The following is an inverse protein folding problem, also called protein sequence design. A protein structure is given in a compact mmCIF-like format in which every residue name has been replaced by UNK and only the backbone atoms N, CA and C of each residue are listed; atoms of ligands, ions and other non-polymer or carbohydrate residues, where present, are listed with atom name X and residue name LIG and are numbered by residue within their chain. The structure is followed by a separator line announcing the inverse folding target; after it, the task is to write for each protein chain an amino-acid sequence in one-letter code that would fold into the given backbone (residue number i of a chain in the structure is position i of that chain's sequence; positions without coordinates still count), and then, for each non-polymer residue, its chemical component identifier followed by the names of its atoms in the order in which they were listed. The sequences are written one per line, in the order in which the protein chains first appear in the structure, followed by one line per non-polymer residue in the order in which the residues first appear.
data_IF_017287607250
#
_entry.id   IF_017287607250
#
_cell.length_a   1.000
_cell.length_b   1.000
_cell.length_c   1.000
_cell.angle_alpha   90.00
_cell.angle_beta   90.00
_cell.angle_gamma   90.00
#
_symmetry.space_group_name_H-M   'P 1'
#
loop_
_entity.id
_entity.type
_entity.pdbx_description
1 polymer ?
#
# COMPACT_ATOMS: atom_id res chain seq x y z
N UNK A 1 -5.17 -45.55 -57.93
CA UNK A 1 -5.13 -44.19 -57.58
C UNK A 1 -5.85 -44.53 -56.19
N UNK A 2 -4.87 -44.02 -55.36
CA UNK A 2 -4.87 -43.77 -54.07
C UNK A 2 -5.37 -42.76 -53.50
N UNK A 3 -6.57 -41.90 -52.78
CA UNK A 3 -6.62 -40.77 -52.71
C UNK A 3 -6.11 -40.53 -51.36
N UNK A 4 -5.28 -39.36 -51.11
CA UNK A 4 -4.69 -38.94 -49.72
C UNK A 4 -5.42 -38.34 -48.83
N UNK A 5 -6.10 -38.67 -48.50
CA UNK A 5 -6.86 -37.85 -47.06
C UNK A 5 -6.17 -37.15 -46.26
N UNK A 6 -5.38 -36.05 -46.88
CA UNK A 6 -4.57 -35.27 -45.50
C UNK A 6 -5.69 -34.24 -44.89
N UNK A 7 -5.54 -35.11 -43.83
CA UNK A 7 -6.30 -34.46 -42.63
C UNK A 7 -5.92 -33.20 -42.31
N UNK A 8 -6.18 -32.11 -42.41
CA UNK A 8 -5.34 -31.06 -42.02
C UNK A 8 -6.13 -30.69 -40.64
N UNK A 9 -5.58 -31.14 -39.35
CA UNK A 9 -6.21 -30.86 -38.03
C UNK A 9 -6.14 -29.60 -37.97
N UNK A 10 -6.66 -28.45 -38.32
CA UNK A 10 -6.92 -27.18 -38.13
C UNK A 10 -7.14 -27.13 -36.59
N UNK A 11 -6.06 -26.78 -35.96
CA UNK A 11 -5.90 -26.32 -34.42
C UNK A 11 -7.12 -25.24 -34.33
N UNK A 12 -7.62 -25.28 -33.17
CA UNK A 12 -8.60 -24.88 -32.48
C UNK A 12 -8.17 -23.59 -32.31
N UNK A 13 -9.34 -22.70 -32.81
CA UNK A 13 -9.53 -21.35 -32.93
C UNK A 13 -9.19 -21.10 -31.18
N UNK A 14 -8.89 -19.63 -30.82
CA UNK A 14 -8.88 -19.05 -29.11
C UNK A 14 -9.19 -17.85 -29.09
N UNK A 15 -9.83 -17.55 -27.94
CA UNK A 15 -10.08 -15.75 -27.83
C UNK A 15 -9.12 -15.82 -26.59
N UNK A 16 -8.59 -14.74 -26.47
CA UNK A 16 -7.58 -14.11 -25.32
C UNK A 16 -8.14 -12.72 -25.13
N UNK A 17 -8.79 -13.01 -23.58
CA UNK A 17 -9.60 -11.86 -23.23
C UNK A 17 -8.35 -11.56 -21.49
N UNK A 18 -8.87 -9.97 -21.50
CA UNK A 18 -8.25 -9.92 -20.24
C UNK A 18 -9.64 -9.56 -19.34
N UNK A 19 -9.59 -9.57 -18.18
CA UNK A 19 -10.84 -9.49 -16.95
C UNK A 19 -9.92 -8.83 -15.58
N UNK A 20 -10.61 -7.78 -15.12
CA UNK A 20 -10.01 -6.85 -14.08
C UNK A 20 -11.67 -6.80 -12.95
N UNK A 21 -10.98 -7.96 -11.91
CA UNK A 21 -11.72 -7.18 -10.86
C UNK A 21 -11.79 -6.59 -9.66
N UNK A 22 -12.33 -5.77 -9.03
CA UNK A 22 -12.20 -4.69 -8.41
C UNK A 22 -13.39 -4.48 -6.85
N UNK A 23 -12.46 -4.60 -5.63
CA UNK A 23 -13.62 -4.66 -4.64
C UNK A 23 -13.30 -3.39 -3.78
N UNK A 24 -14.06 -2.24 -3.33
CA UNK A 24 -13.73 -1.40 -2.29
C UNK A 24 -14.07 -1.93 -1.16
N UNK A 25 -13.30 -1.47 -0.14
CA UNK A 25 -13.26 -1.98 1.09
C UNK A 25 -12.98 -1.12 2.24
N UNK A 26 -13.18 -0.70 3.25
CA UNK A 26 -12.97 0.06 4.54
C UNK A 26 -11.59 -0.56 4.99
N UNK A 27 -10.37 0.36 4.75
CA UNK A 27 -9.27 -0.15 5.96
C UNK A 27 -9.76 -0.47 7.29
N UNK A 28 -8.79 -1.71 7.82
CA UNK A 28 -9.13 -1.69 9.04
C UNK A 28 -7.42 -1.34 10.29
N UNK A 29 -6.98 -1.26 9.25
CA UNK A 29 -5.50 -0.57 9.69
C UNK A 29 -5.11 0.48 9.44
N UNK A 30 -3.85 1.65 9.92
CA UNK A 30 -3.23 2.94 9.61
C UNK A 30 -2.14 2.39 9.89
N UNK A 31 -1.25 2.98 9.30
CA UNK A 31 0.35 2.86 9.01
C UNK A 31 0.69 4.29 8.98
N UNK A 32 1.39 4.53 10.34
CA UNK A 32 1.85 6.04 10.61
C UNK A 32 3.66 5.80 10.65
N UNK A 33 3.90 6.99 10.16
CA UNK A 33 5.46 6.70 9.83
C UNK A 33 5.84 8.14 10.67
N UNK A 34 6.34 8.33 11.92
CA UNK A 34 7.09 9.54 12.82
C UNK A 34 8.32 9.16 13.20
N UNK A 35 8.99 10.58 13.60
CA UNK A 35 10.31 10.52 14.61
C UNK A 35 10.45 11.50 15.07
N UNK A 36 11.84 11.43 15.54
CA UNK A 36 12.38 13.10 15.43
C UNK A 36 13.86 13.11 14.82
N UNK A 37 14.09 14.42 14.80
CA UNK A 37 14.73 14.80 14.14
C UNK A 37 15.70 16.31 14.81
N UNK A 38 16.83 15.94 15.60
CA UNK A 38 17.78 16.65 16.24
C UNK A 38 19.25 17.11 15.35
N UNK A 39 19.38 18.57 15.81
CA UNK A 39 20.90 18.70 15.45
C UNK A 39 21.48 19.36 16.89
N UNK A 40 22.53 18.91 17.03
CA UNK A 40 23.62 19.35 18.03
C UNK A 40 25.06 19.24 17.81
N UNK A 41 25.90 20.18 18.64
CA UNK A 41 27.39 20.37 18.09
C UNK A 41 27.93 18.99 17.91
N UNK A 42 27.64 17.80 18.81
CA UNK A 42 28.43 16.48 18.81
C UNK A 42 26.98 15.42 18.71
N UNK A 43 28.00 14.76 17.48
CA UNK A 43 27.22 12.84 17.71
C UNK A 43 26.43 13.13 19.25
N UNK A 44 27.28 12.87 20.24
CA UNK A 44 26.88 11.99 21.67
C UNK A 44 25.93 13.05 22.32
N UNK A 45 25.93 13.93 22.12
CA UNK A 45 24.62 15.29 22.83
C UNK A 45 23.06 14.58 21.76
N UNK A 46 23.66 14.23 20.13
CA UNK A 46 22.61 14.36 19.38
C UNK A 46 21.92 12.56 19.65
N UNK A 47 22.28 12.22 19.94
CA UNK A 47 22.42 11.02 20.31
C UNK A 47 21.10 10.51 21.74
N UNK A 48 21.61 11.39 22.53
CA UNK A 48 21.03 11.63 23.79
C UNK A 48 19.63 11.93 23.82
N UNK A 49 19.69 12.90 23.13
CA UNK A 49 18.39 13.81 23.02
C UNK A 49 17.25 13.02 22.29
N UNK A 50 17.84 12.44 21.28
CA UNK A 50 17.04 11.82 20.14
C UNK A 50 16.78 10.41 20.68
N UNK A 51 17.51 9.66 21.99
CA UNK A 51 17.36 8.57 22.36
C UNK A 51 15.87 8.99 23.61
N UNK A 52 15.95 10.38 24.64
CA UNK A 52 15.15 10.61 25.51
C UNK A 52 13.97 10.78 24.68
N UNK A 53 14.07 11.52 23.81
CA UNK A 53 12.59 11.73 22.89
C UNK A 53 11.80 11.01 22.23
N UNK A 54 12.82 9.77 21.64
CA UNK A 54 12.33 8.47 20.65
C UNK A 54 11.48 7.57 22.20
N UNK A 55 12.38 8.20 23.29
CA UNK A 55 11.73 7.18 25.02
C UNK A 55 9.77 7.52 25.03
N UNK A 56 10.28 8.99 25.20
CA UNK A 56 9.05 9.52 25.12
C UNK A 56 7.81 9.47 24.35
N UNK A 57 7.96 9.47 23.18
CA UNK A 57 7.36 8.91 21.95
C UNK A 57 6.92 7.66 22.35
N UNK A 58 7.92 6.66 22.40
CA UNK A 58 7.54 5.06 22.06
C UNK A 58 6.17 5.06 23.70
N UNK A 59 6.38 5.64 24.34
CA UNK A 59 5.82 5.97 25.93
C UNK A 59 4.33 5.92 25.49
N UNK A 60 4.32 7.31 24.69
CA UNK A 60 2.98 8.14 24.48
C UNK A 60 2.38 7.20 23.63
N UNK A 61 2.75 6.50 22.05
CA UNK A 61 2.25 5.37 21.63
C UNK A 61 1.80 4.02 22.35
N UNK A 62 2.58 3.49 23.22
CA UNK A 62 2.13 2.54 23.67
C UNK A 62 0.82 2.75 24.87
N UNK A 63 0.91 3.97 25.75
CA UNK A 63 -0.02 4.73 26.34
C UNK A 63 -1.54 5.03 26.00
N UNK A 64 -1.68 4.67 24.46
CA UNK A 64 -2.66 5.30 23.38
C UNK A 64 -3.02 3.68 23.16
N UNK A 65 -2.42 2.69 23.43
CA UNK A 65 -3.04 1.65 23.36
C UNK A 65 -2.33 0.63 22.28
N UNK A 66 -1.63 1.16 21.41
CA UNK A 66 -0.66 0.38 20.48
C UNK A 66 0.24 -0.35 21.22
N UNK A 67 0.07 -2.06 20.87
CA UNK A 67 0.74 -2.97 21.12
C UNK A 67 2.20 -2.62 20.88
N UNK A 68 3.56 -3.39 21.30
CA UNK A 68 5.17 -2.93 21.29
C UNK A 68 5.09 -3.84 19.90
N UNK A 69 4.62 -4.82 19.40
CA UNK A 69 4.86 -5.62 17.95
C UNK A 69 4.42 -4.89 17.01
N UNK A 70 3.71 -4.28 16.94
CA UNK A 70 3.33 -3.12 16.01
C UNK A 70 3.82 -1.96 15.76
N UNK A 71 5.02 -1.55 16.78
CA UNK A 71 5.90 -0.69 16.75
C UNK A 71 7.58 -1.59 16.22
N UNK A 72 7.90 -0.44 15.12
CA UNK A 72 9.12 -1.06 14.83
C UNK A 72 9.88 0.28 13.99
N UNK A 73 11.11 0.42 14.57
CA UNK A 73 12.09 1.26 14.15
C UNK A 73 12.58 1.10 12.65
N UNK A 74 12.62 2.08 11.69
CA UNK A 74 12.83 2.08 10.35
C UNK A 74 14.00 2.91 9.99
N UNK A 75 14.44 3.94 10.48
CA UNK A 75 15.56 4.34 10.32
C UNK A 75 16.31 5.20 11.69
N UNK A 76 17.57 4.67 11.64
CA UNK A 76 18.40 5.75 12.34
C UNK A 76 19.14 6.30 12.14
N UNK A 77 19.59 7.55 11.83
CA UNK A 77 20.93 7.91 11.01
C UNK A 77 21.55 8.93 11.71
N UNK A 78 22.91 9.35 11.28
CA UNK A 78 23.52 10.58 11.74
C UNK A 78 24.12 10.57 10.69
N UNK A 79 23.99 12.37 10.18
CA UNK A 79 24.67 13.25 8.92
C UNK A 79 25.25 14.45 10.00
N UNK A 80 26.75 14.53 9.12
CA UNK A 80 27.23 15.56 9.18
C UNK A 80 26.97 17.26 8.93
N UNK A 81 26.77 18.24 9.61
CA UNK A 81 25.98 19.60 9.28
C UNK A 81 27.19 20.07 8.65
N UNK A 82 27.41 21.20 7.60
CA UNK A 82 28.48 22.34 7.14
C UNK A 82 27.25 23.04 6.58
N UNK A 83 28.35 24.28 7.00
CA UNK A 83 27.98 25.17 6.89
C UNK A 83 28.96 25.80 5.70
N UNK A 84 28.07 26.06 4.23
CA UNK A 84 29.34 26.23 2.75
C UNK A 84 28.68 27.82 2.52
N UNK A 85 29.77 28.52 2.92
CA UNK A 85 30.00 29.93 2.54
C UNK A 85 30.80 30.03 1.22
N UNK A 86 30.19 31.15 0.45
CA UNK A 86 31.05 31.41 -1.03
C UNK A 86 32.81 32.01 -0.78
N UNK A 87 33.31 31.19 -1.18
CA UNK A 87 34.64 31.28 -1.28
C UNK A 87 35.40 30.45 -0.10
N UNK A 88 35.00 29.78 0.42
CA UNK A 88 35.98 29.49 1.93
C UNK A 88 34.93 27.72 2.05
N UNK A 89 36.16 27.15 2.49
CA UNK A 89 36.03 25.44 3.14
C UNK A 89 35.00 25.05 3.80
N UNK A 90 34.07 24.26 3.15
CA UNK A 90 32.91 23.42 4.29
C UNK A 90 33.79 23.71 5.83
N UNK A 91 32.69 24.58 6.39
CA UNK A 91 32.94 24.56 8.19
C UNK A 91 31.71 23.46 8.92
N UNK A 92 32.16 22.43 9.65
CA UNK A 92 31.40 21.63 10.48
C UNK A 92 31.07 22.12 11.50
N UNK A 93 29.78 22.14 11.77
CA UNK A 93 28.69 23.19 12.53
C UNK A 93 27.80 22.63 13.46
N UNK A 94 27.65 21.44 13.25
CA UNK A 94 27.45 19.57 14.04
C UNK A 94 27.01 18.61 13.46
N UNK A 95 26.01 17.93 13.78
CA UNK A 95 25.29 16.37 13.21
C UNK A 95 23.49 16.75 13.59
N UNK A 96 23.23 16.50 12.45
CA UNK A 96 21.53 15.98 12.32
C UNK A 96 21.85 14.71 12.60
N UNK A 97 20.55 14.14 13.89
CA UNK A 97 20.30 12.74 14.19
C UNK A 97 18.68 12.57 13.72
N UNK A 98 18.30 11.88 13.57
CA UNK A 98 17.07 11.16 12.69
C UNK A 98 16.97 9.92 13.50
N UNK A 99 15.62 9.36 13.86
CA UNK A 99 15.05 8.39 14.71
C UNK A 99 13.94 8.22 13.84
N UNK A 100 13.54 7.35 13.27
CA UNK A 100 11.68 6.82 13.29
C UNK A 100 11.39 5.68 13.10
N UNK A 101 10.15 5.28 13.72
CA UNK A 101 9.65 4.37 13.44
C UNK A 101 8.25 4.37 12.66
N UNK A 102 8.04 3.22 12.49
CA UNK A 102 6.64 2.82 11.96
C UNK A 102 5.32 2.38 13.09
N UNK A 103 4.69 2.64 13.02
CA UNK A 103 3.52 2.21 13.95
C UNK A 103 2.10 1.72 13.30
N UNK A 104 1.83 0.37 13.49
CA UNK A 104 0.47 0.24 12.84
C UNK A 104 -0.42 0.19 13.87
N UNK A 105 -1.66 1.55 13.42
CA UNK A 105 -2.59 1.62 14.31
C UNK A 105 -3.89 0.62 13.87
N UNK A 106 -4.59 -0.58 14.98
CA UNK A 106 -5.37 -1.25 14.37
C UNK A 106 -6.57 -0.39 14.86
N UNK A 107 -6.64 -0.10 16.02
CA UNK A 107 -7.99 0.92 16.47
C UNK A 107 -7.97 2.41 15.58
N UNK A 108 -8.46 2.27 14.44
CA UNK A 108 -8.32 3.65 13.77
C UNK A 108 -9.01 4.44 14.27
N UNK A 109 -10.29 4.25 15.80
CA UNK A 109 -10.59 5.62 16.22
C UNK A 109 -9.60 6.06 16.96
N UNK A 110 -8.69 5.52 17.51
CA UNK A 110 -7.48 6.00 18.82
C UNK A 110 -6.49 6.89 17.68
N UNK A 111 -6.68 6.61 16.81
CA UNK A 111 -5.36 7.29 15.38
C UNK A 111 -5.22 8.79 15.50
N UNK A 112 -6.24 9.70 15.85
CA UNK A 112 -5.59 11.03 16.22
C UNK A 112 -4.83 11.09 17.36
N UNK A 113 -5.58 10.51 18.34
CA UNK A 113 -4.94 10.57 19.73
C UNK A 113 -3.42 10.19 19.54
N UNK A 114 -3.06 8.91 18.67
CA UNK A 114 -1.89 8.08 18.77
C UNK A 114 -0.69 9.73 18.58
N UNK A 115 -1.61 10.08 17.15
CA UNK A 115 -0.74 10.81 16.39
C UNK A 115 -0.32 12.66 17.15
N UNK A 116 -1.46 12.75 18.03
CA UNK A 116 -1.42 13.92 19.34
C UNK A 116 -0.41 13.48 19.99
N UNK A 117 -0.52 12.38 20.96
CA UNK A 117 0.32 11.97 22.03
C UNK A 117 1.69 12.21 21.66
N UNK A 118 2.01 11.51 19.98
CA UNK A 118 3.54 11.47 20.05
C UNK A 118 4.07 13.07 19.55
N UNK A 119 3.14 14.06 18.73
CA UNK A 119 4.11 15.05 18.41
C UNK A 119 4.37 15.96 19.98
N UNK A 120 3.52 15.75 21.05
CA UNK A 120 3.20 16.46 22.74
C UNK A 120 4.30 15.58 23.08
N UNK A 121 4.85 14.70 22.51
CA UNK A 121 6.17 13.54 23.49
C UNK A 121 7.06 14.33 22.83
N UNK A 122 7.49 14.73 21.64
CA UNK A 122 8.41 16.04 21.21
C UNK A 122 9.07 14.69 19.57
N UNK A 123 7.59 14.12 18.94
CA UNK A 123 7.71 14.26 17.91
C UNK A 123 8.03 15.50 16.76
N UNK A 124 9.12 15.55 16.24
CA UNK A 124 9.70 16.51 14.77
C UNK A 124 9.23 16.03 13.34
N UNK A 125 9.11 15.05 13.10
CA UNK A 125 8.57 14.05 11.94
C UNK A 125 7.55 13.36 11.66
N UNK A 126 6.39 13.85 10.78
CA UNK A 126 5.43 12.41 10.76
C UNK A 126 5.72 12.59 8.97
N UNK A 127 6.15 11.17 8.58
CA UNK A 127 6.50 11.17 7.33
C UNK A 127 5.43 10.63 6.24
N UNK A 128 5.16 9.79 6.94
CA UNK A 128 3.87 9.28 5.85
C UNK A 128 2.22 9.31 6.97
N UNK A 129 1.68 9.20 6.57
CA UNK A 129 0.02 7.96 6.88
C UNK A 129 -0.78 7.29 6.17
N UNK A 130 -0.59 6.00 5.97
CA UNK A 130 -1.70 4.97 5.01
C UNK A 130 -2.47 4.39 5.74
N UNK A 131 -3.34 4.02 4.96
CA UNK A 131 -4.88 2.99 5.44
C UNK A 131 -4.72 2.12 4.29
N UNK A 132 -4.92 0.66 4.78
CA UNK A 132 -4.67 -0.64 4.03
C UNK A 132 -5.70 -1.54 5.00
N UNK A 133 -6.03 -2.80 4.43
CA UNK A 133 -6.35 -3.77 5.38
C UNK A 133 -5.07 -4.29 5.81
N UNK A 134 -5.53 -5.11 6.98
CA UNK A 134 -4.32 -5.89 7.32
C UNK A 134 -4.42 -7.53 6.88
N UNK A 135 -5.36 -8.42 6.54
CA UNK A 135 -5.20 -9.21 6.21
C UNK A 135 -6.55 -9.17 4.33
N UNK A 136 -6.18 -8.84 3.44
CA UNK A 136 -6.58 -8.72 1.97
C UNK A 136 -7.00 -10.15 1.43
N UNK A 137 -6.92 -10.98 2.53
CA UNK A 137 -7.20 -12.66 1.50
C UNK A 137 -8.57 -12.50 1.05
N UNK A 138 -9.67 -12.00 1.86
CA UNK A 138 -10.85 -12.30 1.26
C UNK A 138 -11.08 -11.21 0.08
N UNK A 139 -11.30 -9.77 0.07
CA UNK A 139 -11.25 -8.59 -0.79
C UNK A 139 -10.45 -9.18 -1.83
N UNK A 140 -9.46 -10.12 -1.74
CA UNK A 140 -8.30 -10.00 -3.26
C UNK A 140 -9.02 -11.60 -3.82
N UNK A 141 -9.51 -12.49 -2.94
CA UNK A 141 -10.80 -13.53 -3.55
C UNK A 141 -11.58 -13.30 -4.33
N UNK A 142 -13.05 -12.27 -3.66
CA UNK A 142 -13.45 -11.50 -4.23
C UNK A 142 -13.28 -10.83 -5.76
N UNK A 143 -12.38 -10.30 -6.14
CA UNK A 143 -11.92 -9.40 -7.02
C UNK A 143 -11.23 -10.41 -8.16
N UNK A 144 -10.69 -11.71 -7.43
CA UNK A 144 -10.37 -12.53 -8.62
C UNK A 144 -11.96 -13.13 -9.27
N UNK A 145 -13.06 -13.46 -8.15
CA UNK A 145 -13.88 -14.29 -8.78
C UNK A 145 -14.37 -13.09 -10.27
N UNK A 146 -14.53 -11.70 -9.90
CA UNK A 146 -15.31 -10.64 -10.51
C UNK A 146 -14.21 -10.91 -11.48
N UNK A 147 -12.83 -10.65 -11.72
CA UNK A 147 -11.91 -10.66 -12.73
C UNK A 147 -11.88 -11.98 -14.13
N UNK A 148 -12.33 -13.20 -13.66
CA UNK A 148 -12.53 -14.57 -14.22
C UNK A 148 -13.84 -13.88 -14.94
N UNK A 149 -15.14 -13.44 -13.77
CA UNK A 149 -16.26 -13.40 -14.65
C UNK A 149 -16.24 -12.49 -15.82
N UNK A 150 -15.37 -12.02 -15.50
CA UNK A 150 -15.49 -10.15 -16.64
C UNK A 150 -14.36 -11.01 -17.75
N UNK A 151 -13.66 -11.45 -17.47
CA UNK A 151 -13.23 -12.28 -18.72
C UNK A 151 -13.75 -12.89 -19.64
N UNK A 152 -14.81 -13.46 -18.85
CA UNK A 152 -16.00 -14.65 -19.14
C UNK A 152 -16.99 -13.92 -20.16
N UNK A 153 -17.44 -13.17 -19.89
CA UNK A 153 -18.39 -12.20 -19.94
C UNK A 153 -17.66 -11.10 -21.66
N UNK A 154 -16.48 -10.72 -21.65
CA UNK A 154 -16.12 -10.29 -22.50
C UNK A 154 -15.86 -11.66 -23.95
N UNK A 155 -15.77 -12.82 -23.25
CA UNK A 155 -15.18 -13.85 -24.64
C UNK A 155 -16.34 -14.03 -25.43
N UNK A 156 -17.90 -14.53 -24.51
CA UNK A 156 -18.90 -14.49 -24.70
C UNK A 156 -19.58 -13.52 -25.69
N UNK A 157 -19.46 -12.57 -25.40
CA UNK A 157 -19.60 -11.06 -26.58
C UNK A 157 -18.79 -11.09 -28.18
N UNK A 158 -17.51 -11.42 -27.82
CA UNK A 158 -16.97 -11.78 -28.53
C UNK A 158 -16.94 -13.02 -29.82
N UNK A 159 -17.24 -13.68 -28.96
CA UNK A 159 -17.86 -15.41 -29.56
C UNK A 159 -19.13 -15.47 -30.67
N UNK A 160 -20.11 -14.64 -29.68
CA UNK A 160 -21.75 -14.40 -30.39
C UNK A 160 -21.41 -13.13 -31.80
N UNK A 161 -20.57 -12.25 -31.51
CA UNK A 161 -19.98 -11.66 -32.92
C UNK A 161 -19.27 -12.17 -33.83
N UNK A 162 -18.44 -13.33 -33.53
CA UNK A 162 -17.88 -14.04 -34.84
C UNK A 162 -18.99 -15.42 -34.96
N UNK A 163 -20.03 -15.92 -34.49
CA UNK A 163 -20.56 -16.84 -34.78
C UNK A 163 -20.56 -18.44 -34.29
N UNK A 164 -19.62 -18.35 -33.30
CA UNK A 164 -18.83 -19.08 -32.60
C UNK A 164 -19.26 -19.41 -31.30
N UNK A 165 -18.93 -20.45 -31.12
CA UNK A 165 -19.06 -20.80 -29.39
C UNK A 165 -17.77 -21.05 -28.53
N UNK A 166 -17.77 -20.71 -27.21
CA UNK A 166 -16.96 -21.25 -26.13
C UNK A 166 -17.10 -22.86 -25.68
N UNK A 167 -15.62 -23.53 -26.36
CA UNK A 167 -16.17 -24.97 -25.37
C UNK A 167 -15.45 -24.80 -24.15
N UNK A 168 -14.44 -24.27 -23.88
CA UNK A 168 -13.70 -24.05 -22.32
C UNK A 168 -12.74 -22.99 -22.59
N UNK A 169 -12.02 -23.12 -21.27
CA UNK A 169 -10.98 -22.76 -20.57
C UNK A 169 -9.45 -23.27 -21.39
N UNK A 170 -8.72 -22.72 -21.68
CA UNK A 170 -7.61 -23.42 -22.14
C UNK A 170 -6.61 -23.11 -20.76
N UNK A 171 -6.32 -21.66 -20.26
CA UNK A 171 -5.60 -20.97 -19.88
C UNK A 171 -5.73 -20.11 -18.96
N UNK A 172 -5.13 -19.66 -17.74
CA UNK A 172 -5.51 -19.06 -16.82
C UNK A 172 -4.48 -17.68 -16.50
N UNK A 173 -4.15 -16.52 -16.29
CA UNK A 173 -2.73 -15.99 -16.19
C UNK A 173 -3.34 -15.26 -15.14
N UNK A 174 -2.98 -15.00 -14.00
CA UNK A 174 -2.96 -14.09 -13.01
C UNK A 174 -2.13 -13.20 -12.85
N UNK A 175 -1.94 -11.61 -12.89
CA UNK A 175 -1.05 -10.95 -13.01
C UNK A 175 -0.37 -10.72 -14.40
N UNK A 176 -0.85 -9.86 -15.34
CA UNK A 176 -0.72 -9.60 -16.37
C UNK A 176 -1.12 -8.06 -16.83
N UNK A 177 -1.73 -7.65 -16.29
CA UNK A 177 -2.38 -6.34 -16.37
C UNK A 177 -1.59 -5.07 -16.07
N UNK A 178 -1.93 -3.59 -16.00
CA UNK A 178 -1.08 -2.50 -15.32
C UNK A 178 -1.30 -3.06 -13.47
N UNK A 179 -0.09 -2.71 -12.98
CA UNK A 179 0.56 -2.90 -11.57
C UNK A 179 -1.06 -2.46 -10.61
N UNK A 180 -1.25 -2.42 -9.63
CA UNK A 180 -2.35 -2.24 -8.23
C UNK A 180 -2.76 -0.70 -8.55
N UNK A 181 -3.13 -0.15 -9.40
CA UNK A 181 -3.69 1.14 -8.66
C UNK A 181 -3.80 1.85 -7.65
N UNK A 182 -3.04 3.16 -7.99
CA UNK A 182 -3.10 3.72 -6.58
C UNK A 182 -4.55 4.14 -6.36
N UNK A 183 -5.20 3.89 -4.81
CA UNK A 183 -6.42 4.16 -4.40
C UNK A 183 -6.90 5.90 -4.61
N UNK A 184 -7.63 6.20 -4.97
CA UNK A 184 -7.63 7.16 -5.03
C UNK A 184 -8.82 7.44 -3.89
N UNK A 185 -8.70 8.25 -3.06
CA UNK A 185 -9.77 8.55 -1.63
C UNK A 185 -10.50 8.98 -2.69
N UNK A 186 -12.02 8.59 -2.26
CA UNK A 186 -13.19 9.06 -2.63
C UNK A 186 -13.78 9.36 -1.17
N UNK A 187 -13.70 10.77 -0.70
CA UNK A 187 -13.74 11.32 0.45
C UNK A 187 -15.22 10.96 1.13
N UNK A 188 -15.07 10.34 1.97
CA UNK A 188 -16.60 10.23 2.85
C UNK A 188 -16.37 10.60 4.25
N UNK A 189 -17.07 11.99 4.68
CA UNK A 189 -17.05 12.95 5.63
C UNK A 189 -18.02 11.95 6.89
N UNK A 190 -17.32 11.65 8.09
CA UNK A 190 -17.67 11.33 9.20
C UNK A 190 -17.09 12.93 10.14
N UNK A 191 -17.73 13.32 10.29
CA UNK A 191 -17.80 14.10 11.55
C UNK A 191 -17.62 13.50 12.87
N UNK A 192 -16.57 13.66 13.33
CA UNK A 192 -16.46 13.49 15.18
C UNK A 192 -16.10 14.31 15.94
N UNK A 193 -16.91 15.07 16.52
CA UNK A 193 -16.09 16.59 17.06
C UNK A 193 -15.49 16.05 18.28
N UNK A 194 -14.41 16.04 18.41
CA UNK A 194 -13.38 15.66 19.79
C UNK A 194 -12.18 16.61 19.06
N UNK A 195 -11.29 16.94 20.46
CA UNK A 195 -10.28 17.78 20.03
C UNK A 195 -8.90 16.97 19.52
N UNK A 196 -9.05 15.77 18.90
CA UNK A 196 -7.85 15.33 18.24
C UNK A 196 -7.68 15.81 16.99
N UNK A 197 -6.70 15.26 16.29
CA UNK A 197 -6.27 15.67 14.45
C UNK A 197 -7.13 14.48 14.18
N UNK A 198 -8.08 15.31 13.04
CA UNK A 198 -8.96 14.73 12.18
C UNK A 198 -8.23 13.87 10.72
N UNK A 199 -8.29 12.47 11.21
CA UNK A 199 -8.22 11.67 10.28
C UNK A 199 -9.08 10.80 9.48
N UNK A 200 -9.21 11.15 8.02
CA UNK A 200 -10.13 10.45 6.95
C UNK A 200 -9.81 9.15 6.74
N UNK A 201 -9.90 7.84 6.92
CA UNK A 201 -9.64 6.97 6.32
C UNK A 201 -10.15 6.54 4.64
N UNK A 202 -11.25 6.65 4.63
CA UNK A 202 -11.80 6.67 3.09
C UNK A 202 -12.04 5.23 2.82
N UNK A 203 -12.58 5.00 1.47
CA UNK A 203 -12.44 3.64 1.14
C UNK A 203 -11.03 2.89 0.39
N UNK A 204 -10.74 1.92 0.00
CA UNK A 204 -9.40 1.50 -0.69
C UNK A 204 -9.84 0.05 -1.34
N UNK A 205 -9.26 0.46 -2.54
CA UNK A 205 -10.27 -0.41 -3.58
C UNK A 205 -8.40 -1.27 -3.94
N UNK A 206 -8.92 -2.84 -3.78
CA UNK A 206 -8.21 -4.16 -4.15
C UNK A 206 -8.66 -4.28 -5.55
N UNK A 207 -7.81 -4.77 -6.06
CA UNK A 207 -8.10 -5.18 -7.85
C UNK A 207 -7.15 -6.16 -7.76
N UNK A 208 -7.63 -7.07 -8.64
CA UNK A 208 -6.99 -8.29 -9.66
C UNK A 208 -7.53 -8.31 -11.17
N UNK A 209 -5.96 -8.39 -11.98
CA UNK A 209 -6.44 -8.85 -13.19
C UNK A 209 -5.97 -10.26 -13.62
N UNK A 210 -6.75 -10.90 -14.45
CA UNK A 210 -5.96 -12.14 -15.22
C UNK A 210 -6.31 -11.62 -16.54
N UNK A 211 -5.67 -12.74 -17.50
CA UNK A 211 -5.51 -13.06 -18.72
C UNK A 211 -6.11 -14.56 -18.99
N UNK A 212 -7.79 -14.43 -19.85
CA UNK A 212 -7.92 -15.93 -20.12
C UNK A 212 -8.00 -16.28 -21.44
N UNK A 213 -7.53 -17.58 -21.80
CA UNK A 213 -7.71 -18.27 -22.94
C UNK A 213 -8.67 -19.24 -22.87
N UNK A 214 -9.70 -18.96 -23.66
CA UNK A 214 -10.68 -19.99 -24.13
C UNK A 214 -10.65 -20.73 -25.36
N UNK A 215 -10.81 -21.62 -25.67
CA UNK A 215 -11.25 -22.65 -26.84
C UNK A 215 -12.29 -22.47 -27.20
N UNK A 216 -12.46 -22.41 -28.84
CA UNK A 216 -13.72 -22.29 -29.30
C UNK A 216 -14.01 -23.61 -30.27
N UNK A 217 -15.43 -23.36 -29.95
CA UNK A 217 -15.73 -25.16 -30.13
C UNK A 217 -15.86 -25.47 -31.64
#
# INVERSE_FOLDING_TARGET
MAKDETSSTRKPGTIVVGGTGRVAVEPDVADLQLGVSIARPTVDAARTDAATAMTSILDAIKGAGVPERDIRTTLVSVQPRYDYRDGRPPVLTGYDLSNSVRVTVRDLAALGHVIDGSLQAGATSMDSLSFRLDDPTEAERTARLAAVAQARARAEILAEAAGVAIAGVVDIIEGGGPGPGYPQPKAARLMLADSATPVEAGTTEVSVSVTVTFRLA
#
